data_IF_788600149357
#
_entry.id   IF_788600149357
#
_cell.length_a   1.000
_cell.length_b   1.000
_cell.length_c   1.000
_cell.angle_alpha   90.00
_cell.angle_beta   90.00
_cell.angle_gamma   90.00
#
_symmetry.space_group_name_H-M   'P 1'
#
loop_
_entity.id
_entity.type
_entity.pdbx_description
1 polymer ?
#
# COMPACT_ATOMS: atom_id res chain seq x y z
N UNK A 1 35.35 -12.84 4.19
CA UNK A 1 35.02 -11.39 4.13
C UNK A 1 33.71 -11.44 2.96
N UNK A 2 33.66 -11.90 1.75
CA UNK A 2 33.23 -11.89 0.67
C UNK A 2 31.79 -12.02 1.49
N UNK A 3 31.00 -12.98 1.96
CA UNK A 3 29.88 -12.99 3.19
C UNK A 3 29.15 -11.88 3.80
N UNK A 4 30.42 -11.21 4.23
CA UNK A 4 30.15 -9.95 4.90
C UNK A 4 29.88 -8.78 3.99
N UNK A 5 30.97 -8.81 2.80
CA UNK A 5 30.42 -7.61 1.53
C UNK A 5 28.98 -7.91 1.28
N UNK A 6 28.71 -8.74 1.10
CA UNK A 6 27.41 -9.23 -0.04
C UNK A 6 26.15 -9.26 1.13
N UNK A 7 26.12 -9.16 2.44
CA UNK A 7 25.09 -8.60 3.26
C UNK A 7 25.09 -7.33 3.48
N UNK A 8 26.50 -6.55 3.29
CA UNK A 8 26.49 -5.14 3.39
C UNK A 8 25.87 -4.10 2.33
N UNK A 9 25.95 -5.28 0.87
CA UNK A 9 25.63 -4.84 -0.26
C UNK A 9 23.98 -4.43 -0.47
N UNK A 10 23.02 -5.96 0.16
CA UNK A 10 21.87 -6.26 0.03
C UNK A 10 21.21 -5.24 1.37
N UNK A 11 21.98 -4.81 2.35
CA UNK A 11 21.39 -3.35 3.30
C UNK A 11 21.30 -2.52 2.65
N UNK A 12 22.43 -2.00 1.71
CA UNK A 12 22.89 -1.22 1.20
C UNK A 12 21.37 -1.03 0.20
N UNK A 13 21.33 -1.91 -0.83
CA UNK A 13 20.22 -1.83 -2.06
C UNK A 13 18.95 -1.88 -1.17
N UNK A 14 18.72 -2.37 -0.01
CA UNK A 14 17.11 -2.14 0.57
C UNK A 14 17.21 -0.72 1.10
N UNK A 15 18.31 -0.31 1.60
CA UNK A 15 17.83 1.29 2.04
C UNK A 15 17.66 2.18 1.16
N UNK A 16 18.51 2.03 -0.07
CA UNK A 16 18.14 2.76 -1.36
C UNK A 16 16.72 2.51 -2.20
N UNK A 17 16.27 1.43 -2.19
CA UNK A 17 15.30 0.80 -2.79
C UNK A 17 13.84 1.61 -2.13
N UNK A 18 14.01 1.69 -0.54
CA UNK A 18 13.02 2.52 0.52
C UNK A 18 13.10 4.08 0.05
N UNK A 19 13.79 4.73 -0.28
CA UNK A 19 14.38 5.74 -0.25
C UNK A 19 13.66 6.17 -1.83
N UNK A 20 13.71 5.27 -2.55
CA UNK A 20 12.98 5.29 -3.59
C UNK A 20 11.82 4.91 -3.77
N UNK A 21 11.53 4.37 -2.97
CA UNK A 21 9.92 3.84 -3.24
C UNK A 21 9.38 5.14 -2.32
N UNK A 22 9.92 5.43 -1.02
CA UNK A 22 9.13 6.69 -0.78
C UNK A 22 8.76 7.83 -1.68
N UNK A 23 9.68 8.24 -2.64
CA UNK A 23 9.56 9.32 -3.64
C UNK A 23 8.73 9.10 -4.57
N UNK A 24 8.43 8.00 -5.15
CA UNK A 24 7.55 7.26 -6.52
C UNK A 24 6.18 7.53 -5.53
N UNK A 25 6.04 7.22 -4.55
CA UNK A 25 4.82 7.11 -3.38
C UNK A 25 4.54 8.63 -3.45
N UNK A 26 5.19 9.44 -3.61
CA UNK A 26 4.51 10.45 -3.40
C UNK A 26 4.26 11.23 -4.53
N UNK A 27 5.10 11.16 -5.48
CA UNK A 27 4.72 12.05 -6.57
C UNK A 27 3.76 10.94 -7.81
N UNK A 28 4.17 9.83 -7.52
CA UNK A 28 3.51 8.92 -8.86
C UNK A 28 1.80 8.20 -8.25
N UNK A 29 2.82 7.18 -6.84
CA UNK A 29 1.35 6.31 -6.51
C UNK A 29 0.18 7.08 -5.86
N UNK A 30 0.41 8.44 -5.22
CA UNK A 30 -0.69 8.98 -4.63
C UNK A 30 -1.52 9.26 -5.59
N UNK A 31 -1.59 9.83 -6.82
CA UNK A 31 -1.91 9.99 -7.96
C UNK A 31 -2.76 9.13 -8.63
N UNK A 32 -2.45 7.61 -8.89
CA UNK A 32 -2.85 6.68 -9.54
C UNK A 32 -3.89 5.90 -8.81
N UNK A 33 -5.18 5.82 -9.43
CA UNK A 33 -6.65 4.99 -8.55
C UNK A 33 -6.47 3.65 -9.57
N UNK A 34 -5.71 2.76 -8.86
CA UNK A 34 -5.44 1.39 -9.93
C UNK A 34 -5.97 0.16 -9.15
N UNK A 35 -6.08 -1.14 -9.54
CA UNK A 35 -6.81 -2.23 -8.61
C UNK A 35 -5.77 -2.64 -8.34
N UNK A 36 -5.56 -3.68 -7.11
CA UNK A 36 -4.44 -4.24 -6.61
C UNK A 36 -4.20 -5.16 -7.40
N UNK A 37 -4.66 -6.11 -7.80
CA UNK A 37 -4.34 -7.57 -8.52
C UNK A 37 -3.65 -6.67 -9.82
N UNK A 38 -4.05 -5.86 -10.26
CA UNK A 38 -2.48 -5.03 -11.70
C UNK A 38 -2.07 -5.19 -10.94
N UNK A 39 -1.50 -4.58 -9.91
CA UNK A 39 -0.06 -4.02 -9.33
C UNK A 39 0.57 -5.70 -9.24
N UNK A 40 -0.02 -6.12 -8.83
CA UNK A 40 0.48 -7.43 -8.54
C UNK A 40 0.81 -8.36 -9.65
N UNK A 41 0.13 -8.57 -10.95
CA UNK A 41 0.30 -9.18 -12.41
C UNK A 41 1.60 -8.23 -12.47
N UNK A 42 1.65 -7.30 -12.94
CA UNK A 42 2.44 -6.29 -13.04
C UNK A 42 3.89 -6.41 -12.95
N UNK A 43 4.12 -6.84 -11.56
CA UNK A 43 4.88 -6.92 -10.79
C UNK A 43 5.39 -8.54 -11.07
N UNK A 44 4.80 -9.42 -11.41
CA UNK A 44 5.39 -10.45 -11.43
C UNK A 44 5.40 -11.17 -12.71
N UNK A 45 4.61 -10.15 -13.94
CA UNK A 45 5.21 -10.14 -15.13
C UNK A 45 6.54 -9.29 -15.37
N UNK A 46 6.96 -7.97 -14.64
CA UNK A 46 8.29 -8.16 -15.08
C UNK A 46 9.12 -9.01 -14.69
N UNK A 47 9.01 -9.82 -13.42
CA UNK A 47 9.97 -10.57 -12.59
C UNK A 47 10.50 -11.65 -13.47
N UNK A 48 9.16 -12.42 -14.26
CA UNK A 48 9.15 -13.82 -14.81
C UNK A 48 9.84 -13.28 -16.67
N UNK A 49 8.84 -12.32 -16.93
CA UNK A 49 9.03 -12.24 -18.66
C UNK A 49 10.75 -12.18 -19.20
N UNK A 50 10.87 -11.26 -18.49
CA UNK A 50 12.49 -10.63 -19.15
C UNK A 50 13.53 -12.22 -18.85
N UNK A 51 13.70 -12.71 -17.82
CA UNK A 51 13.92 -14.63 -17.32
C UNK A 51 13.61 -15.53 -18.65
N UNK A 52 12.59 -15.59 -18.73
CA UNK A 52 12.23 -16.21 -20.24
C UNK A 52 12.60 -15.88 -20.98
N UNK A 53 12.32 -14.78 -21.66
CA UNK A 53 12.13 -14.07 -22.79
C UNK A 53 13.84 -13.77 -23.78
N UNK A 54 14.34 -13.40 -22.75
CA UNK A 54 15.87 -12.51 -22.72
C UNK A 54 17.84 -13.50 -21.94
N UNK A 55 17.65 -14.49 -22.36
CA UNK A 55 18.34 -15.25 -21.41
C UNK A 55 19.81 -14.39 -21.85
N UNK A 56 20.32 -13.29 -22.56
CA UNK A 56 21.63 -12.90 -22.84
C UNK A 56 21.59 -11.76 -22.40
N UNK A 57 20.53 -11.21 -21.46
CA UNK A 57 20.63 -9.78 -20.89
C UNK A 57 22.10 -9.56 -19.92
N UNK A 58 22.60 -8.52 -20.00
CA UNK A 58 23.56 -7.91 -19.11
C UNK A 58 23.70 -8.15 -17.67
N UNK A 59 24.76 -8.34 -17.45
CA UNK A 59 24.13 -9.72 -16.33
C UNK A 59 23.81 -8.29 -15.21
N UNK A 60 23.89 -6.95 -15.32
CA UNK A 60 23.53 -5.63 -14.48
C UNK A 60 22.41 -5.78 -14.37
N UNK A 61 22.23 -5.79 -15.24
CA UNK A 61 20.59 -5.34 -15.74
C UNK A 61 19.57 -6.76 -15.31
N UNK A 62 20.23 -7.58 -14.90
CA UNK A 62 19.31 -8.85 -14.36
C UNK A 62 19.63 -8.78 -13.10
N UNK A 63 20.52 -8.62 -12.52
CA UNK A 63 21.32 -8.71 -11.21
C UNK A 63 20.02 -7.30 -10.57
N UNK A 64 20.63 -6.07 -11.01
CA UNK A 64 20.37 -4.88 -10.20
C UNK A 64 19.24 -4.14 -10.52
N UNK A 65 19.23 -4.27 -11.94
CA UNK A 65 17.29 -3.06 -12.59
C UNK A 65 16.03 -3.82 -12.35
N UNK A 66 16.09 -4.98 -12.92
CA UNK A 66 14.53 -5.72 -12.98
C UNK A 66 14.17 -5.65 -11.60
N UNK A 67 15.29 -6.75 -10.59
CA UNK A 67 14.79 -6.72 -8.83
C UNK A 67 14.20 -5.37 -8.37
N UNK A 68 15.17 -4.16 -8.97
CA UNK A 68 14.98 -2.92 -7.95
C UNK A 68 13.69 -2.99 -8.57
N UNK A 69 13.42 -2.47 -9.84
CA UNK A 69 11.60 -2.19 -10.50
C UNK A 69 10.73 -3.55 -9.51
N UNK A 70 11.09 -4.59 -9.64
CA UNK A 70 10.07 -5.23 -8.46
C UNK A 70 10.13 -4.90 -7.55
N UNK A 71 10.66 -4.85 -6.60
CA UNK A 71 10.78 -4.22 -5.26
C UNK A 71 9.68 -3.21 -5.26
N UNK A 72 9.87 -2.53 -6.14
CA UNK A 72 9.02 -1.00 -6.15
C UNK A 72 8.11 -1.38 -6.05
N UNK A 73 7.39 -2.04 -7.47
CA UNK A 73 5.96 -2.25 -7.84
C UNK A 73 5.60 -3.31 -6.64
N UNK A 74 6.43 -4.26 -6.29
CA UNK A 74 5.71 -4.79 -4.84
C UNK A 74 5.18 -4.30 -3.66
N UNK A 75 6.56 -3.44 -3.24
CA UNK A 75 5.76 -2.23 -2.01
C UNK A 75 4.62 -1.49 -2.43
N UNK A 76 4.75 -1.38 -3.49
CA UNK A 76 3.54 -0.40 -3.87
C UNK A 76 1.90 -1.31 -3.62
N UNK A 77 2.20 -2.35 -4.19
CA UNK A 77 1.18 -3.18 -4.26
C UNK A 77 0.78 -3.77 -2.91
N UNK A 78 1.94 -3.58 -1.74
CA UNK A 78 1.58 -3.89 -0.10
C UNK A 78 1.16 -2.92 0.23
N UNK A 79 1.22 -1.54 -0.02
CA UNK A 79 1.04 -0.54 0.12
C UNK A 79 -0.69 -0.38 0.14
N UNK A 80 -1.36 -0.63 -0.92
CA UNK A 80 -2.38 -0.65 -1.95
C UNK A 80 -3.42 -1.86 -1.30
N UNK A 81 -2.42 -2.62 -0.08
CA UNK A 81 -2.96 -3.93 0.58
C UNK A 81 -3.61 -3.22 1.72
N UNK A 82 -2.97 -2.19 2.12
CA UNK A 82 -3.29 -1.82 3.68
C UNK A 82 -2.11 -2.00 4.95
N UNK A 83 -1.28 -3.18 4.02
CA UNK A 83 0.02 -3.77 5.34
C UNK A 83 0.82 -2.57 5.87
N UNK A 84 0.84 -1.56 5.35
CA UNK A 84 2.14 -0.54 5.97
C UNK A 84 1.08 0.53 6.40
N UNK A 85 0.30 1.07 6.40
CA UNK A 85 -1.28 1.65 7.49
C UNK A 85 -0.95 1.66 8.75
N UNK A 86 -0.09 0.82 9.35
CA UNK A 86 -0.17 0.87 10.82
C UNK A 86 1.15 1.93 10.89
N UNK A 87 2.17 1.83 10.05
CA UNK A 87 3.26 2.60 9.85
C UNK A 87 3.16 4.35 9.91
N UNK A 88 2.61 4.52 9.04
CA UNK A 88 2.65 6.20 8.53
C UNK A 88 1.36 6.90 9.00
N UNK A 89 1.59 7.45 10.20
CA UNK A 89 0.18 8.80 10.72
C UNK A 89 0.32 10.10 9.48
N UNK A 90 0.57 9.34 8.58
CA UNK A 90 0.22 10.44 7.23
C UNK A 90 -0.92 9.59 6.46
N UNK A 91 -1.81 10.92 6.62
CA UNK A 91 -3.20 11.03 5.50
C UNK A 91 -2.88 10.89 4.73
N UNK A 92 -2.42 9.78 3.76
CA UNK A 92 -3.28 10.15 2.36
C UNK A 92 -4.73 9.92 2.60
N UNK A 93 -5.31 10.64 2.09
CA UNK A 93 -6.64 10.91 1.92
C UNK A 93 -7.23 9.78 0.83
N UNK A 94 -6.63 9.31 0.65
CA UNK A 94 -7.07 8.31 -0.76
C UNK A 94 -7.44 6.83 -0.28
N UNK A 95 -7.49 6.10 0.99
CA UNK A 95 -8.19 4.65 1.05
C UNK A 95 -9.49 4.64 1.36
N UNK A 96 -10.34 4.39 0.68
CA UNK A 96 -11.49 3.71 0.67
C UNK A 96 -11.75 2.52 1.19
N UNK A 97 -10.52 2.01 1.75
CA UNK A 97 -10.27 0.72 2.55
C UNK A 97 -10.27 0.47 3.97
N UNK A 98 -10.93 1.73 4.55
CA UNK A 98 -11.59 1.31 5.99
C UNK A 98 -12.87 2.23 6.37
N UNK A 99 -14.12 1.92 5.99
CA UNK A 99 -15.16 2.41 6.86
C UNK A 99 -14.78 2.80 7.80
N UNK A 100 -14.33 4.18 8.52
CA UNK A 100 -14.70 4.80 9.92
C UNK A 100 -15.44 3.34 10.56
N UNK A 101 -15.28 2.77 11.09
CA UNK A 101 -17.05 2.47 11.75
C UNK A 101 -17.00 3.42 12.23
N UNK A 102 -17.87 4.30 11.75
CA UNK A 102 -18.87 5.65 12.39
C UNK A 102 -19.33 4.54 12.78
N UNK A 103 -19.31 4.58 14.24
CA UNK A 103 -20.12 4.04 15.44
C UNK A 103 -21.13 5.54 15.78
N UNK A 104 -21.89 6.04 14.08
CA UNK A 104 -23.17 7.17 14.20
C UNK A 104 -24.47 5.55 14.30
N UNK A 105 -23.64 4.36 14.85
CA UNK A 105 -24.60 3.82 16.05
C UNK A 105 -23.70 4.89 17.43
N UNK A 106 -24.21 6.36 16.99
CA UNK A 106 -24.50 7.06 18.01
C UNK A 106 -26.24 7.31 18.26
N UNK A 107 -25.94 5.60 18.23
CA UNK A 107 -27.45 5.29 19.38
C UNK A 107 -27.60 6.26 20.75
N UNK A 108 -27.41 7.81 20.88
CA UNK A 108 -28.19 8.04 21.38
C UNK A 108 -29.25 7.65 21.82
N UNK A 109 -29.92 7.17 22.51
CA UNK A 109 -31.27 7.09 22.69
C UNK A 109 -31.80 8.08 23.02
N UNK A 110 -32.28 8.99 22.13
CA UNK A 110 -32.79 9.80 22.19
C UNK A 110 -34.19 10.08 23.59
N UNK A 111 -34.55 10.41 24.50
CA UNK A 111 -35.84 9.49 25.18
C UNK A 111 -36.59 10.00 24.29
N UNK A 112 -37.92 8.67 24.04
CA UNK A 112 -38.73 8.80 23.57
C UNK A 112 -39.68 10.14 24.47
N UNK A 113 -40.81 11.04 23.47
CA UNK A 113 -41.32 12.06 24.10
C UNK A 113 -42.32 11.16 25.22
N UNK A 114 -42.19 12.02 26.08
CA UNK A 114 -43.20 11.54 27.35
C UNK A 114 -44.66 11.84 26.63
N UNK A 115 -45.44 10.71 26.77
CA UNK A 115 -46.54 10.78 25.98
C UNK A 115 -47.26 11.81 26.19
N UNK A 116 -48.22 12.80 25.39
CA UNK A 116 -48.72 13.86 26.04
C UNK A 116 -50.16 13.08 26.68
N UNK A 117 -50.15 12.89 27.82
CA UNK A 117 -51.20 12.72 28.47
C UNK A 117 -52.03 13.57 28.50
N UNK A 118 -52.96 13.41 27.45
CA UNK A 118 -54.07 14.84 27.00
C UNK A 118 -54.76 14.88 28.07
N UNK A 119 -54.91 16.20 28.88
CA UNK A 119 -55.71 15.83 30.34
C UNK A 119 -56.93 16.92 29.80
N UNK A 120 -57.91 16.28 29.51
CA UNK A 120 -58.97 16.47 30.06
C UNK A 120 -59.82 17.19 29.76
N UNK A 121 -61.14 17.25 29.22
CA UNK A 121 -62.36 17.87 30.25
C UNK A 121 -63.64 17.66 29.32
N UNK A 122 -64.60 17.20 30.27
CA UNK A 122 -66.33 17.54 29.76
C UNK A 122 -66.30 16.87 27.89
#
# INVERSE_FOLDING_TARGET
>A
MAIVTMILEIILFSIISLIAYSALRVYVFSKLKINKWVVLILALAIFLIPNFLWPTMPIVVNKYIIPTIFVILFLWFMDLCGFLKGFDNVKTDNDSGYKKYNKSNNNVIKPKAKPNRVKNKK
#
